data_IF_425804533333
#
_entry.id   IF_425804533333
#
_cell.length_a   1.000
_cell.length_b   1.000
_cell.length_c   1.000
_cell.angle_alpha   90.00
_cell.angle_beta   90.00
_cell.angle_gamma   90.00
#
_symmetry.space_group_name_H-M   'P 1'
#
loop_
_entity.id
_entity.type
_entity.pdbx_description
1 polymer ?
#
# COMPACT_ATOMS: atom_id res chain seq x y z
N UNK A 1 -17.82 9.77 -0.63
CA UNK A 1 -16.31 10.54 -0.54
C UNK A 1 -15.43 9.46 0.02
N UNK A 2 -14.45 8.39 -0.60
CA UNK A 2 -13.33 8.07 -0.41
C UNK A 2 -12.33 8.76 0.62
N UNK A 3 -11.60 7.87 1.13
CA UNK A 3 -10.29 8.69 2.01
C UNK A 3 -8.80 8.50 1.14
N UNK A 4 -8.18 9.50 2.29
CA UNK A 4 -7.38 9.60 1.42
C UNK A 4 -6.22 8.95 1.71
N UNK A 5 -4.99 8.16 1.27
CA UNK A 5 -3.98 7.30 1.43
C UNK A 5 -2.82 8.08 0.87
N UNK A 6 -1.59 8.32 1.52
CA UNK A 6 -0.50 8.35 1.22
C UNK A 6 0.59 7.39 1.12
N UNK A 7 1.07 7.39 -0.06
CA UNK A 7 2.09 6.13 -0.30
C UNK A 7 3.46 6.62 0.00
N UNK A 8 4.51 6.19 0.63
CA UNK A 8 5.61 6.69 0.68
C UNK A 8 6.39 5.43 -0.42
N UNK A 9 6.92 6.24 -1.30
CA UNK A 9 7.65 5.69 -2.53
C UNK A 9 9.47 5.67 -2.46
N UNK A 10 10.08 4.95 -2.83
CA UNK A 10 11.13 5.02 -2.96
C UNK A 10 11.64 5.18 -3.82
N UNK A 11 12.49 6.31 -4.26
CA UNK A 11 13.15 6.59 -5.40
C UNK A 11 14.57 6.78 -5.15
N UNK A 12 15.14 6.31 -6.60
CA UNK A 12 16.81 6.54 -6.82
C UNK A 12 16.93 7.51 -6.35
N UNK A 13 18.26 8.12 -5.56
CA UNK A 13 18.58 9.07 -5.41
C UNK A 13 20.34 8.87 -6.54
N UNK A 14 20.97 9.94 -5.78
CA UNK A 14 22.46 10.20 -6.21
C UNK A 14 23.33 9.06 -6.24
N UNK A 15 24.52 8.36 -6.62
CA UNK A 15 25.49 7.78 -6.66
C UNK A 15 26.21 8.73 -5.28
N UNK A 16 26.53 7.68 -4.39
CA UNK A 16 27.59 8.20 -3.43
C UNK A 16 29.05 8.09 -3.20
N UNK A 17 30.21 8.78 -2.96
CA UNK A 17 31.35 8.70 -2.99
C UNK A 17 32.24 7.78 -3.45
N UNK A 18 31.48 6.34 -3.12
CA UNK A 18 31.65 4.79 -3.20
C UNK A 18 30.98 4.06 -4.20
N UNK A 19 30.57 4.85 -5.29
CA UNK A 19 29.87 4.32 -6.24
C UNK A 19 28.20 3.19 -6.20
N UNK A 20 27.90 3.68 -4.07
CA UNK A 20 26.80 2.77 -4.05
C UNK A 20 25.37 3.87 -4.39
N UNK A 21 24.12 3.17 -5.01
CA UNK A 21 23.01 3.60 -5.16
C UNK A 21 22.83 4.50 -3.54
N UNK A 22 22.04 5.48 -3.42
CA UNK A 22 21.39 6.18 -2.78
C UNK A 22 20.22 6.66 -2.82
N UNK A 23 18.96 6.14 -1.82
CA UNK A 23 17.79 6.35 -2.34
C UNK A 23 16.99 7.26 -1.34
N UNK A 24 16.04 7.75 -1.97
CA UNK A 24 15.04 8.72 -1.19
C UNK A 24 13.64 9.03 -1.37
N UNK A 25 12.75 9.37 -0.20
CA UNK A 25 11.70 8.76 -0.12
C UNK A 25 10.80 9.98 -0.20
N UNK A 26 9.99 9.71 -1.33
CA UNK A 26 8.65 11.19 -1.90
C UNK A 26 7.59 10.35 -0.86
N UNK A 27 6.52 11.15 -0.71
CA UNK A 27 5.37 11.03 -0.54
C UNK A 27 4.20 11.39 -1.52
N UNK A 28 3.28 10.65 -1.98
CA UNK A 28 2.18 10.72 -2.69
C UNK A 28 0.76 10.38 -2.55
N UNK A 29 -0.21 11.49 -1.90
CA UNK A 29 -1.28 11.17 -1.27
C UNK A 29 -2.20 11.23 -2.14
N UNK A 30 -2.84 10.18 -2.57
CA UNK A 30 -4.03 9.51 -3.21
C UNK A 30 -5.36 9.64 -2.69
N UNK A 31 -5.75 10.75 -2.98
CA UNK A 31 -8.17 11.03 -3.10
C UNK A 31 -8.50 9.71 -3.30
N UNK A 32 -9.50 9.89 -2.90
CA UNK A 32 -10.62 9.14 -2.97
C UNK A 32 -10.96 7.42 -2.92
N UNK A 33 -9.81 7.57 -2.03
CA UNK A 33 -9.62 6.01 -2.55
C UNK A 33 -11.00 5.01 -1.61
N UNK A 34 -11.18 3.53 -1.53
CA UNK A 34 -11.63 2.81 -0.64
C UNK A 34 -11.19 2.06 -0.07
N UNK A 35 -11.70 1.55 1.43
CA UNK A 35 -10.61 0.83 1.95
C UNK A 35 -11.62 -0.75 2.80
N UNK A 36 -11.59 -1.73 1.91
CA UNK A 36 -12.20 -2.70 2.43
C UNK A 36 -11.62 -3.95 3.47
N UNK A 37 -11.85 -3.58 4.85
CA UNK A 37 -10.82 -4.53 5.57
C UNK A 37 -11.00 -6.32 5.04
N UNK A 38 -9.93 -7.14 5.44
CA UNK A 38 -10.10 -8.06 4.98
C UNK A 38 -10.00 -9.29 6.03
N UNK A 39 -9.77 -10.40 6.41
CA UNK A 39 -9.38 -10.40 7.94
C UNK A 39 -8.46 -10.24 8.72
N UNK A 40 -8.77 -9.94 9.95
CA UNK A 40 -7.88 -9.46 11.04
C UNK A 40 -7.13 -11.00 11.98
N UNK A 41 -6.20 -11.30 11.71
CA UNK A 41 -5.79 -12.30 12.68
C UNK A 41 -4.90 -12.33 13.69
N UNK A 42 -5.75 -12.26 14.93
CA UNK A 42 -4.79 -12.05 16.22
C UNK A 42 -4.18 -12.83 16.57
N UNK A 43 -3.29 -13.23 16.79
CA UNK A 43 -2.20 -14.19 17.56
C UNK A 43 -2.89 -14.59 18.90
N UNK A 44 -2.88 -15.63 19.14
CA UNK A 44 -3.61 -16.22 20.91
C UNK A 44 -2.60 -16.57 21.21
N UNK A 45 -1.24 -16.50 21.26
CA UNK A 45 -0.38 -17.10 21.87
C UNK A 45 0.88 -16.09 21.81
N UNK A 46 1.64 -15.95 22.84
CA UNK A 46 2.61 -15.64 23.37
C UNK A 46 4.12 -15.45 21.95
N UNK A 47 3.82 -16.52 21.12
CA UNK A 47 4.80 -17.13 20.23
C UNK A 47 4.40 -16.20 18.49
N UNK A 48 2.95 -15.97 18.63
CA UNK A 48 2.30 -15.87 17.41
C UNK A 48 3.06 -14.77 16.64
N UNK A 49 2.72 -14.64 15.35
CA UNK A 49 3.54 -13.80 14.11
C UNK A 49 2.74 -12.68 14.73
N UNK A 50 2.97 -11.46 13.99
CA UNK A 50 2.80 -10.36 14.54
C UNK A 50 1.92 -10.02 13.55
N UNK A 51 0.66 -9.31 14.17
CA UNK A 51 -0.84 -9.40 13.83
C UNK A 51 -0.79 -8.54 12.12
N UNK A 52 -1.12 -9.75 11.66
CA UNK A 52 -1.53 -9.90 9.91
C UNK A 52 -2.74 -9.71 10.05
N UNK A 53 -3.06 -8.05 9.89
CA UNK A 53 -4.11 -6.90 9.23
C UNK A 53 -3.85 -7.11 7.91
N UNK A 54 -4.46 -7.95 7.12
CA UNK A 54 -4.91 -7.89 5.69
C UNK A 54 -6.14 -6.66 4.86
N UNK A 55 -5.96 -5.82 4.39
CA UNK A 55 -6.96 -5.13 3.71
C UNK A 55 -6.95 -4.81 2.63
N UNK A 56 -7.46 -4.73 1.36
CA UNK A 56 -7.72 -4.20 0.02
C UNK A 56 -7.99 -3.12 -0.25
N UNK A 57 -7.51 -2.47 -0.58
CA UNK A 57 -7.06 -1.09 -1.26
C UNK A 57 -7.72 -0.52 -2.50
N UNK A 58 -8.61 -0.20 -2.77
CA UNK A 58 -9.30 0.10 -3.81
C UNK A 58 -9.12 1.54 -4.13
N UNK A 59 -7.93 1.99 -5.03
CA UNK A 59 -7.56 3.36 -5.59
C UNK A 59 -8.14 3.91 -7.30
N UNK A 60 -8.34 5.60 -7.44
CA UNK A 60 -8.89 5.60 -8.36
C UNK A 60 -7.86 5.44 -9.68
N UNK A 61 -8.61 4.91 -10.93
CA UNK A 61 -8.49 4.86 -12.22
C UNK A 61 -7.07 5.84 -12.23
N UNK A 62 -5.83 5.40 -13.05
CA UNK A 62 -4.46 6.31 -13.24
C UNK A 62 -3.84 6.32 -12.22
N UNK A 63 -3.82 5.27 -10.61
CA UNK A 63 -3.08 5.48 -9.87
C UNK A 63 -2.23 4.83 -10.07
N UNK A 64 -0.73 4.69 -9.50
CA UNK A 64 0.38 4.21 -9.87
C UNK A 64 0.75 3.48 -8.54
N UNK A 65 0.93 2.15 -8.89
CA UNK A 65 1.50 0.71 -7.36
C UNK A 65 2.62 0.13 -7.75
N UNK A 66 3.79 0.77 -7.17
CA UNK A 66 5.07 -0.10 -6.95
C UNK A 66 5.58 -1.43 -5.79
N UNK A 67 6.15 -2.07 -6.63
CA UNK A 67 6.19 -3.06 -5.22
C UNK A 67 6.97 -3.03 -4.10
N UNK A 68 7.59 -1.63 -4.01
CA UNK A 68 8.55 -1.10 -2.68
C UNK A 68 7.42 -0.16 -1.77
N UNK A 69 6.65 -0.05 -2.39
CA UNK A 69 5.80 1.15 -1.44
C UNK A 69 5.06 1.36 -0.20
N UNK A 70 5.03 1.50 0.20
CA UNK A 70 4.87 2.19 2.26
C UNK A 70 3.07 2.53 1.57
N UNK A 71 2.16 1.97 2.49
CA UNK A 71 1.27 3.10 2.44
C UNK A 71 0.30 3.09 3.60
N UNK A 72 0.51 4.38 3.94
CA UNK A 72 -0.38 4.89 5.21
C UNK A 72 -1.88 5.05 5.28
N UNK A 73 -2.23 4.35 5.68
CA UNK A 73 -3.75 4.66 5.41
C UNK A 73 -4.22 4.37 7.15
N UNK A 74 -4.53 5.42 7.59
CA UNK A 74 -5.74 5.96 8.60
C UNK A 74 -4.19 6.07 9.78
N UNK A 75 -3.30 6.69 9.17
CA UNK A 75 -1.43 6.71 10.06
C UNK A 75 -0.97 5.61 10.30
N UNK A 76 -1.34 4.08 9.87
CA UNK A 76 -0.83 3.29 9.92
C UNK A 76 -0.12 2.57 8.93
N UNK A 77 1.10 2.21 8.87
CA UNK A 77 1.47 1.63 7.77
C UNK A 77 1.99 -0.07 7.33
N UNK A 78 1.34 -0.23 6.09
CA UNK A 78 1.10 -1.41 4.96
C UNK A 78 1.45 -1.20 3.75
N UNK A 79 2.31 -2.85 4.00
CA UNK A 79 3.03 -3.05 2.23
C UNK A 79 2.46 -3.54 1.48
N UNK A 80 2.54 -3.46 0.31
CA UNK A 80 1.92 -4.47 -0.37
C UNK A 80 2.16 -6.06 -0.28
N UNK A 81 0.72 -6.56 -0.57
CA UNK A 81 0.80 -8.25 -0.34
C UNK A 81 0.32 -8.91 -2.19
N UNK A 82 1.05 -9.68 -2.38
CA UNK A 82 0.87 -9.66 -3.80
C UNK A 82 0.69 -8.91 -4.65
N UNK A 83 0.01 -8.90 -6.01
CA UNK A 83 -0.17 -8.41 -7.27
C UNK A 83 -1.01 -7.44 -7.02
N UNK A 84 -1.04 -6.45 -7.62
CA UNK A 84 -2.06 -5.15 -7.52
C UNK A 84 -2.90 -5.53 -9.01
N UNK A 85 -4.37 -5.63 -9.12
CA UNK A 85 -5.14 -5.88 -9.73
C UNK A 85 -5.65 -4.28 -10.42
N UNK A 86 -5.94 -4.52 -12.09
CA UNK A 86 -7.24 -3.31 -12.27
C UNK A 86 -8.96 -4.29 -12.05
N UNK A 87 -9.38 -3.17 -11.39
CA UNK A 87 -10.71 -3.61 -11.18
C UNK A 87 -11.76 -3.01 -11.97
N UNK A 88 -12.68 -2.87 -12.88
CA UNK A 88 -13.50 -2.51 -13.25
C UNK A 88 -14.74 -2.83 -13.06
N UNK A 89 -15.55 -1.35 -12.97
CA UNK A 89 -16.88 -1.69 -11.79
C UNK A 89 -18.01 -1.96 -12.83
N UNK A 90 -18.94 -2.77 -12.45
CA UNK A 90 -19.52 -3.41 -13.54
C UNK A 90 -20.55 -2.58 -14.51
N UNK A 91 -20.46 -1.19 -13.79
CA UNK A 91 -21.26 -0.29 -14.84
C UNK A 91 -20.20 0.81 -16.16
N UNK A 92 -19.09 -0.04 -16.12
CA UNK A 92 -18.25 0.37 -17.09
C UNK A 92 -17.33 2.00 -16.47
N UNK A 93 -17.98 2.30 -15.87
CA UNK A 93 -17.66 3.98 -15.10
C UNK A 93 -16.11 4.11 -14.49
N UNK A 94 -15.25 3.30 -13.94
CA UNK A 94 -13.74 3.37 -13.57
C UNK A 94 -13.61 2.27 -13.77
N UNK A 95 -12.01 2.68 -13.95
CA UNK A 95 -11.43 1.25 -13.99
C UNK A 95 -10.04 1.73 -12.94
N UNK A 96 -10.38 1.14 -11.33
CA UNK A 96 -9.48 1.50 -10.28
C UNK A 96 -8.48 0.41 -10.29
N UNK A 97 -7.04 0.54 -9.20
CA UNK A 97 -6.30 -0.26 -9.01
C UNK A 97 -6.61 -1.05 -7.48
N UNK A 98 -6.29 -2.13 -7.65
CA UNK A 98 -6.98 -2.62 -6.16
C UNK A 98 -5.64 -3.79 -6.19
N UNK A 99 -5.31 -2.97 -4.12
CA UNK A 99 -4.00 -3.96 -4.01
C UNK A 99 -4.06 -4.03 -2.23
N UNK A 100 -4.32 -5.42 -2.48
CA UNK A 100 -3.86 -6.72 -1.04
C UNK A 100 -2.69 -5.72 -0.79
N UNK A 101 -3.18 -5.45 1.22
CA UNK A 101 -2.32 -4.93 1.55
C UNK A 101 -2.08 -5.83 3.01
N UNK A 102 -1.04 -5.89 3.33
CA UNK A 102 -0.98 -6.19 4.74
C UNK A 102 0.12 -5.15 5.79
N UNK A 103 -0.44 -5.01 7.23
CA UNK A 103 0.49 -4.56 7.79
C UNK A 103 1.95 -5.82 8.16
N UNK A 104 2.86 -5.22 8.95
CA UNK A 104 4.01 -5.38 9.36
C UNK A 104 3.91 -4.36 10.79
N UNK A 105 3.56 -5.33 11.94
CA UNK A 105 3.76 -5.20 13.03
C UNK A 105 5.25 -5.97 13.39
N UNK A 106 6.71 -4.72 13.96
CA UNK A 106 7.32 -4.95 14.36
C UNK A 106 8.15 -5.12 15.41
#
# INVERSE_FOLDING_TARGET
MGESVTIIRRTLGAVDDYGNPTFTTAEVTVPGCLVGWGSTNEPVTVEGSPIDTQMMLYMPAGSTVQDEDIFVVRGNRYVKDGFSQEWTSMLNVSKGVVVALRRRDG
#
